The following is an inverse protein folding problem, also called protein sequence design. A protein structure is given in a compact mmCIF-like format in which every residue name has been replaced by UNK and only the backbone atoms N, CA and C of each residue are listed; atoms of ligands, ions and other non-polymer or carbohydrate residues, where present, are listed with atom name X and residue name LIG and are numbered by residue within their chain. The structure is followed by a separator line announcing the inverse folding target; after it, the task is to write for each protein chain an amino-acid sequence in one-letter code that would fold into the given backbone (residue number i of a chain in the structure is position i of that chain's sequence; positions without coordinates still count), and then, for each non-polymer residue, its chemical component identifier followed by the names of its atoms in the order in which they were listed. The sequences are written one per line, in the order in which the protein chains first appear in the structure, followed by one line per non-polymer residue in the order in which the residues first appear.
data_IF_954996101021
#
_entry.id   IF_954996101021
#
_cell.length_a   1.000
_cell.length_b   1.000
_cell.length_c   1.000
_cell.angle_alpha   90.00
_cell.angle_beta   90.00
_cell.angle_gamma   90.00
#
_symmetry.space_group_name_H-M   'P 1'
#
loop_
_entity.id
_entity.type
_entity.pdbx_description
1 polymer ?
#
# COMPACT_ATOMS: atom_id res chain seq x y z
N UNK A 1 6.81 25.53 5.59
CA UNK A 1 6.57 24.21 6.76
C UNK A 1 8.04 22.88 5.73
N UNK A 2 8.15 22.46 6.81
CA UNK A 2 9.69 21.84 6.73
C UNK A 2 9.22 20.12 6.93
N UNK A 3 9.41 19.22 6.25
CA UNK A 3 9.16 17.55 6.36
C UNK A 3 10.13 17.30 7.25
N UNK A 4 9.79 16.63 7.86
CA UNK A 4 10.63 15.53 8.84
C UNK A 4 11.55 13.84 8.20
N UNK A 5 10.23 13.47 6.82
CA UNK A 5 10.88 12.37 6.17
C UNK A 5 9.19 11.64 5.58
N UNK A 6 9.52 10.86 5.01
CA UNK A 6 8.38 10.07 4.31
C UNK A 6 7.79 9.50 5.69
N UNK A 7 6.34 9.26 5.79
CA UNK A 7 6.01 8.73 7.11
C UNK A 7 5.33 7.03 6.67
N UNK A 8 4.30 7.15 5.58
CA UNK A 8 4.49 5.91 4.90
C UNK A 8 4.24 6.29 3.36
N UNK A 9 4.02 5.34 2.19
CA UNK A 9 3.72 5.08 0.93
C UNK A 9 2.43 4.58 0.92
N UNK A 10 1.26 4.86 0.44
CA UNK A 10 0.13 3.88 0.37
C UNK A 10 0.59 3.69 -1.32
N UNK A 11 -0.22 2.31 -1.83
CA UNK A 11 -0.29 1.69 -2.64
C UNK A 11 -1.28 0.32 -2.63
N UNK A 12 -2.00 1.30 -4.03
CA UNK A 12 -3.45 0.50 -4.25
C UNK A 12 -2.97 -1.11 -5.02
N UNK A 13 -3.17 -1.97 -4.43
CA UNK A 13 -3.25 -3.39 -5.13
C UNK A 13 -4.18 -3.96 -5.94
N UNK A 14 -4.47 -4.72 -6.52
CA UNK A 14 -5.78 -5.44 -7.33
C UNK A 14 -5.93 -6.53 -6.10
N UNK A 15 -4.71 -7.02 -5.51
CA UNK A 15 -5.19 -8.46 -4.45
C UNK A 15 -4.51 -8.52 -3.48
N UNK A 16 -5.08 -7.82 -2.30
CA UNK A 16 -4.57 -7.93 -1.27
C UNK A 16 -3.77 -9.21 -0.66
N UNK A 17 -4.01 -10.20 -0.82
CA UNK A 17 -3.80 -11.60 -0.82
C UNK A 17 -2.08 -12.08 -1.19
N UNK A 18 -2.56 -11.91 -2.39
CA UNK A 18 -1.39 -12.20 -3.38
C UNK A 18 0.00 -10.77 -2.94
N UNK A 19 -0.22 -9.70 -2.08
CA UNK A 19 0.28 -8.94 -2.37
C UNK A 19 1.02 -9.21 -1.29
N UNK A 20 0.26 -9.44 -0.39
CA UNK A 20 1.32 -10.32 1.26
C UNK A 20 1.92 -11.61 1.44
N UNK A 21 1.29 -12.18 0.08
CA UNK A 21 2.60 -13.43 -0.32
C UNK A 21 3.74 -13.23 -0.32
N UNK A 22 4.01 -11.52 -1.23
CA UNK A 22 5.19 -11.13 -1.72
C UNK A 22 5.42 -10.40 -0.68
N UNK A 23 5.00 -9.78 -0.38
CA UNK A 23 5.82 -8.78 0.95
C UNK A 23 6.12 -9.06 2.38
N UNK A 24 5.03 -9.94 2.98
CA UNK A 24 5.26 -10.77 4.13
C UNK A 24 5.79 -11.81 4.32
N UNK A 25 5.71 -13.02 3.37
CA UNK A 25 6.41 -14.28 2.98
C UNK A 25 7.11 -14.23 2.24
N UNK A 26 7.76 -13.44 1.48
CA UNK A 26 8.73 -13.42 0.57
C UNK A 26 9.80 -12.70 1.23
N UNK A 27 9.36 -11.13 1.16
CA UNK A 27 10.11 -10.19 1.89
C UNK A 27 10.52 -10.15 3.45
N UNK A 28 9.55 -11.16 4.09
CA UNK A 28 10.09 -10.65 5.44
C UNK A 28 9.23 -9.73 6.26
N UNK A 29 8.33 -8.94 5.80
CA UNK A 29 7.53 -7.56 6.01
C UNK A 29 6.56 -8.33 7.46
N UNK A 30 6.43 -6.88 8.03
CA UNK A 30 5.36 -7.79 9.00
C UNK A 30 3.96 -7.00 9.32
N UNK A 31 2.84 -7.74 8.80
CA UNK A 31 1.58 -6.86 9.02
C UNK A 31 1.29 -6.45 10.34
N UNK A 32 1.15 -5.02 10.62
CA UNK A 32 1.13 -5.13 12.09
C UNK A 32 -0.22 -4.38 12.01
N UNK A 33 -1.15 -3.74 11.23
CA UNK A 33 -2.43 -3.61 11.51
C UNK A 33 -3.38 -3.98 9.97
N UNK A 34 -4.32 -4.92 10.08
CA UNK A 34 -4.90 -5.14 8.66
C UNK A 34 -6.63 -4.95 9.05
N UNK A 35 -7.26 -4.01 8.47
CA UNK A 35 -8.88 -3.59 8.48
C UNK A 35 -9.55 -3.09 7.39
N UNK A 36 -10.85 -3.46 7.38
CA UNK A 36 -11.65 -3.18 6.28
C UNK A 36 -12.18 -2.46 6.55
N UNK A 37 -13.16 -1.28 6.27
CA UNK A 37 -13.33 0.06 6.47
C UNK A 37 -14.73 -0.26 5.19
N UNK A 38 -16.06 0.31 5.79
CA UNK A 38 -17.00 0.73 5.05
C UNK A 38 -17.01 2.60 4.85
N UNK A 39 -16.88 2.67 3.70
CA UNK A 39 -16.87 4.28 3.06
C UNK A 39 -17.55 4.87 3.45
N UNK A 40 -19.06 4.28 3.17
CA UNK A 40 -20.49 5.73 3.20
C UNK A 40 -20.31 6.08 4.56
N UNK A 41 -20.61 7.56 4.72
CA UNK A 41 -20.38 8.06 5.45
C UNK A 41 -19.19 8.65 6.20
N UNK A 42 -18.05 8.18 5.93
CA UNK A 42 -16.72 8.38 6.94
C UNK A 42 -16.17 9.74 5.74
N UNK A 43 -15.86 10.64 6.79
CA UNK A 43 -14.60 11.65 5.95
C UNK A 43 -13.88 11.95 5.03
N UNK A 44 -14.64 12.80 3.80
CA UNK A 44 -13.41 12.23 3.01
C UNK A 44 -13.64 11.45 1.68
N UNK A 45 -14.27 10.17 2.38
CA UNK A 45 -14.25 9.01 1.54
C UNK A 45 -15.35 9.01 0.53
N UNK A 46 -16.40 10.03 -0.14
CA UNK A 46 -17.16 10.47 -0.64
C UNK A 46 -16.87 11.76 -1.73
N UNK A 47 -15.34 11.59 -1.73
CA UNK A 47 -15.17 12.95 -2.04
C UNK A 47 -14.51 13.14 -3.66
N UNK A 48 -15.24 13.67 -4.64
CA UNK A 48 -14.65 13.16 -6.09
C UNK A 48 -13.33 13.80 -6.41
N UNK A 49 -12.80 14.78 -5.96
CA UNK A 49 -11.55 15.75 -5.83
C UNK A 49 -10.50 14.23 -5.52
N UNK A 50 -10.49 13.05 -4.48
CA UNK A 50 -10.01 12.12 -3.86
C UNK A 50 -9.92 10.76 -4.36
N UNK A 51 -11.11 10.80 -5.30
CA UNK A 51 -11.67 8.82 -5.45
C UNK A 51 -12.29 9.51 -6.52
N UNK A 52 -12.05 8.30 -7.68
CA UNK A 52 -12.13 8.30 -9.11
C UNK A 52 -13.73 7.80 -9.22
N UNK A 53 -14.11 7.33 -8.38
CA UNK A 53 -15.89 6.90 -8.06
C UNK A 53 -15.84 6.32 -6.69
N UNK A 54 -16.79 6.27 -6.13
CA UNK A 54 -17.37 6.18 -4.34
C UNK A 54 -17.18 5.05 -4.32
N UNK A 55 -16.47 4.15 -3.49
CA UNK A 55 -16.28 3.07 -3.18
C UNK A 55 -16.98 2.69 -2.04
N UNK A 56 -17.48 1.15 -1.89
CA UNK A 56 -18.12 0.64 -0.75
C UNK A 56 -17.58 0.43 0.69
N UNK A 57 -15.87 -0.13 0.09
CA UNK A 57 -15.30 -0.56 1.00
C UNK A 57 -13.67 -0.83 0.68
N UNK A 58 -12.59 -0.56 1.61
CA UNK A 58 -11.35 -0.95 1.88
C UNK A 58 -11.00 -1.76 2.65
N UNK A 59 -10.08 -2.22 1.80
CA UNK A 59 -9.20 -3.20 3.41
C UNK A 59 -7.66 -2.05 3.44
N UNK A 60 -7.02 -1.96 3.86
CA UNK A 60 -5.82 -1.45 4.67
C UNK A 60 -5.02 -2.38 5.32
N UNK A 61 -3.56 -2.65 4.98
CA UNK A 61 -2.66 -3.19 5.83
C UNK A 61 -1.32 -2.14 5.39
N UNK A 62 -1.11 -2.21 7.37
CA UNK A 62 0.29 -1.81 7.53
C UNK A 62 1.27 -2.85 7.40
N UNK A 63 2.21 -2.52 6.50
CA UNK A 63 3.53 -3.74 6.42
C UNK A 63 4.60 -3.31 7.13
N UNK A 64 5.16 -3.27 7.75
CA UNK A 64 6.88 -2.72 8.60
C UNK A 64 7.98 -3.70 8.21
N UNK A 65 9.00 -3.01 8.42
CA UNK A 65 10.20 -4.30 8.77
C UNK A 65 10.19 -3.95 9.99
N UNK A 66 10.45 -5.73 10.84
CA UNK A 66 10.42 -5.57 11.94
C UNK A 66 11.75 -5.85 12.91
N UNK A 67 11.82 -4.17 12.46
CA UNK A 67 13.21 -4.04 13.13
C UNK A 67 13.36 -2.32 13.95
N UNK A 68 13.60 -2.66 14.77
CA UNK A 68 13.47 -1.22 16.03
C UNK A 68 14.54 0.06 14.95
N UNK A 69 15.63 -0.12 14.52
CA UNK A 69 16.60 0.47 14.13
C UNK A 69 15.57 1.07 12.72
N UNK A 70 14.59 0.44 12.07
CA UNK A 70 13.95 1.33 10.84
C UNK A 70 12.79 1.30 11.06
N UNK A 71 12.04 2.27 12.27
CA UNK A 71 10.70 2.37 12.48
C UNK A 71 9.74 2.70 11.14
N UNK A 72 10.81 3.83 10.20
CA UNK A 72 10.09 4.04 9.32
C UNK A 72 10.85 4.68 7.96
N UNK A 73 10.21 4.27 6.84
CA UNK A 73 8.73 4.48 6.41
C UNK A 73 8.23 2.88 6.12
N UNK A 74 6.98 3.05 6.26
CA UNK A 74 6.57 1.62 6.01
C UNK A 74 5.56 1.84 4.80
N UNK A 75 5.21 0.20 4.13
CA UNK A 75 4.01 0.59 3.31
C UNK A 75 2.41 0.58 3.65
N UNK A 76 1.39 0.91 3.08
CA UNK A 76 -0.07 0.74 2.96
C UNK A 76 -0.14 0.03 1.93
N UNK A 77 -0.91 -1.08 2.04
CA UNK A 77 -1.20 -1.74 0.79
C UNK A 77 -2.61 -1.24 1.29
N UNK A 78 -3.72 -1.61 -0.34
CA UNK A 78 -4.77 -0.89 -0.15
C UNK A 78 -5.54 -1.54 -1.59
N UNK A 79 -6.80 -2.46 -0.92
CA UNK A 79 -7.45 -2.95 -1.72
C UNK A 79 -9.23 -2.52 -1.30
N UNK A 80 -9.66 -3.03 -2.66
CA UNK A 80 -11.00 -3.30 -2.54
C UNK A 80 -11.86 -3.87 -2.63
N UNK A 81 -12.55 -4.98 -1.90
CA UNK A 81 -13.07 -6.30 -1.64
C UNK A 81 -14.52 -5.70 -2.72
N UNK A 82 -14.48 -6.91 -3.47
CA UNK A 82 -15.56 -6.80 -4.27
C UNK A 82 -15.89 -6.03 -5.54
N UNK A 83 -14.55 -5.20 -5.57
CA UNK A 83 -14.63 -3.84 -6.12
C UNK A 83 -13.67 -4.02 -7.66
N UNK A 84 -13.69 -3.35 -8.47
CA UNK A 84 -12.34 -3.31 -9.36
C UNK A 84 -11.74 -2.11 -9.11
N UNK A 85 -10.43 -2.29 -8.84
CA UNK A 85 -9.11 -1.62 -9.00
C UNK A 85 -9.11 -0.79 -10.53
N UNK A 86 -9.05 0.16 -10.52
CA UNK A 86 -8.82 1.13 -12.28
C UNK A 86 -7.08 1.26 -11.82
N UNK A 87 -6.79 2.01 -13.44
CA UNK A 87 -5.63 2.13 -13.79
C UNK A 87 -4.65 1.32 -14.50
N UNK A 88 -3.92 1.54 -15.33
CA UNK A 88 -3.19 0.75 -16.14
C UNK A 88 -1.77 0.65 -15.30
N UNK A 89 -0.51 -0.19 -15.16
CA UNK A 89 0.63 -0.53 -15.14
C UNK A 89 1.62 0.75 -15.64
N UNK A 90 2.14 1.30 -15.01
CA UNK A 90 3.75 2.36 -15.97
C UNK A 90 4.75 1.43 -16.17
N UNK A 91 4.99 2.08 -17.36
CA UNK A 91 6.49 1.32 -17.49
C UNK A 91 7.70 2.08 -16.67
N UNK A 92 8.80 1.18 -17.06
CA UNK A 92 10.18 2.16 -15.95
C UNK A 92 10.32 3.77 -16.71
N UNK A 93 10.29 4.55 -16.19
CA UNK A 93 11.09 5.67 -15.92
C UNK A 93 9.35 6.90 -16.70
N UNK A 94 8.27 6.30 -16.50
CA UNK A 94 7.31 6.77 -17.03
C UNK A 94 6.88 7.53 -15.86
N UNK A 95 5.97 8.46 -15.90
CA UNK A 95 5.33 9.64 -15.29
C UNK A 95 4.95 8.30 -13.49
N UNK A 96 5.52 8.83 -12.71
CA UNK A 96 4.85 7.97 -11.11
C UNK A 96 5.73 7.55 -10.28
N UNK A 97 5.45 6.46 -9.75
CA UNK A 97 6.04 5.77 -8.40
C UNK A 97 6.29 4.45 -9.55
N UNK A 98 7.82 4.27 -10.22
CA UNK A 98 7.87 3.38 -11.62
C UNK A 98 8.68 2.15 -10.62
N UNK A 99 9.45 2.37 -9.25
CA UNK A 99 9.53 1.24 -8.53
C UNK A 99 10.11 1.25 -7.28
N UNK A 100 9.67 0.82 -6.12
CA UNK A 100 10.91 0.42 -5.24
C UNK A 100 11.14 -0.50 -4.82
N UNK A 101 12.51 -0.47 -4.22
CA UNK A 101 13.77 -1.52 -4.34
C UNK A 101 14.24 -1.63 -3.07
N UNK A 102 14.41 -3.11 -2.57
CA UNK A 102 14.54 -3.08 -1.08
C UNK A 102 15.98 -4.15 -1.58
N UNK A 103 16.71 -3.84 -0.20
CA UNK A 103 18.09 -4.34 0.19
C UNK A 103 17.47 -5.60 0.54
N UNK A 104 18.20 -7.32 0.16
CA UNK A 104 17.71 -8.10 0.56
C UNK A 104 19.40 -8.97 0.55
N UNK A 105 19.50 -10.08 1.66
CA UNK A 105 20.97 -10.67 1.53
C UNK A 105 21.39 -11.29 0.76
N UNK A 106 20.00 -12.32 -0.16
CA UNK A 106 20.59 -12.44 -1.26
C UNK A 106 19.55 -12.68 -2.12
N UNK A 107 19.69 -11.96 -3.52
CA UNK A 107 18.54 -12.19 -4.27
C UNK A 107 18.50 -13.08 -5.47
N UNK A 108 19.56 -14.15 -5.06
CA UNK A 108 19.18 -15.56 -5.59
C UNK A 108 18.57 -17.05 -4.77
N UNK A 109 18.21 -16.29 -3.93
CA UNK A 109 17.58 -17.46 -2.71
C UNK A 109 16.21 -17.92 -2.99
#
# INVERSE_FOLDING_TARGET
MKAKGVSHIAICVADLEKSLEFYRDILGLTVKMRTTQEMAGRPGAESAEMYERPRKARTVANIYFDDPAYPQPFLVLTSHPGDQVGGEPIKLDQRGISHISFGVENVKA
#
